data_IF_396948558577
#
_entry.id   IF_396948558577
#
_cell.length_a   1.000
_cell.length_b   1.000
_cell.length_c   1.000
_cell.angle_alpha   90.00
_cell.angle_beta   90.00
_cell.angle_gamma   90.00
#
_symmetry.space_group_name_H-M   'P 1'
#
loop_
_entity.id
_entity.type
_entity.pdbx_description
1 polymer ?
#
# COMPACT_ATOMS: atom_id res chain seq x y z
N UNK A 1 -7.92 -30.73 14.07
CA UNK A 1 -7.33 -29.52 13.57
C UNK A 1 -5.99 -29.14 14.00
N UNK A 2 -4.98 -29.13 13.36
CA UNK A 2 -3.98 -28.83 13.26
C UNK A 2 -3.90 -27.33 13.72
N UNK A 3 -3.57 -26.53 14.49
CA UNK A 3 -2.72 -25.37 14.90
C UNK A 3 -1.23 -24.73 14.34
N UNK A 4 -1.52 -24.87 13.05
CA UNK A 4 -0.22 -24.15 12.74
C UNK A 4 0.05 -22.77 13.32
N UNK A 5 1.62 -23.08 13.81
CA UNK A 5 1.63 -21.57 14.27
C UNK A 5 2.51 -20.53 12.70
N UNK A 6 1.97 -19.39 13.24
CA UNK A 6 1.72 -18.23 11.92
C UNK A 6 3.48 -17.71 12.17
N UNK A 7 3.95 -17.53 10.86
CA UNK A 7 5.63 -16.75 11.19
C UNK A 7 4.93 -15.11 11.18
N UNK A 8 5.84 -14.75 11.58
CA UNK A 8 5.36 -13.08 11.26
C UNK A 8 7.02 -12.35 10.90
N UNK A 9 6.59 -11.30 10.31
CA UNK A 9 7.94 -10.43 9.68
C UNK A 9 7.86 -9.25 9.15
N UNK A 10 8.24 -8.14 8.54
CA UNK A 10 7.93 -7.07 8.22
C UNK A 10 9.10 -6.41 7.01
N UNK A 11 8.19 -5.65 6.26
CA UNK A 11 9.08 -5.32 4.96
C UNK A 11 8.96 -3.78 4.91
N UNK A 12 9.77 -3.55 4.28
CA UNK A 12 9.46 -1.71 3.93
C UNK A 12 9.65 -1.18 2.34
N UNK A 13 8.72 -0.77 2.00
CA UNK A 13 8.19 -0.34 0.52
C UNK A 13 8.42 1.25 0.26
N UNK A 14 9.48 1.61 -0.13
CA UNK A 14 9.84 3.33 -0.54
C UNK A 14 8.65 3.77 -0.79
N UNK A 15 8.15 4.92 -0.56
CA UNK A 15 8.00 6.04 -1.80
C UNK A 15 8.03 7.04 -2.21
N UNK A 16 7.64 7.55 -3.18
CA UNK A 16 7.43 9.06 -3.80
C UNK A 16 7.53 10.14 -2.62
N UNK A 17 8.44 11.11 -2.88
CA UNK A 17 8.50 12.17 -1.67
C UNK A 17 6.96 12.62 -1.25
N UNK A 18 6.16 12.93 -2.41
CA UNK A 18 4.55 13.27 -2.75
C UNK A 18 3.47 12.25 -2.43
N UNK A 19 4.19 10.88 -2.30
CA UNK A 19 3.23 10.21 -1.84
C UNK A 19 2.77 10.54 -0.43
N UNK A 20 1.11 9.91 -0.09
CA UNK A 20 0.87 10.32 1.45
C UNK A 20 -0.12 9.24 1.14
N UNK A 21 0.35 8.44 1.76
CA UNK A 21 -0.53 6.76 2.13
C UNK A 21 -1.92 6.57 2.61
N UNK A 22 -2.54 7.81 3.99
CA UNK A 22 -3.98 7.42 3.92
C UNK A 22 -4.87 8.13 3.03
N UNK A 23 -4.60 9.23 2.44
CA UNK A 23 -4.61 9.94 1.26
C UNK A 23 -5.32 9.39 0.36
N UNK A 24 -4.02 8.13 -0.20
CA UNK A 24 -4.19 7.57 -1.66
C UNK A 24 -5.75 6.67 -0.82
N UNK A 25 -5.57 5.92 0.40
CA UNK A 25 -6.12 5.25 0.72
C UNK A 25 -7.82 5.31 0.74
N UNK A 26 -7.66 6.49 1.39
CA UNK A 26 -9.33 7.43 1.70
C UNK A 26 -9.80 7.90 -0.04
N UNK A 27 -8.77 8.41 -0.94
CA UNK A 27 -8.98 8.27 -2.07
C UNK A 27 -9.52 7.80 -3.66
N UNK A 28 -9.08 6.44 -3.50
CA UNK A 28 -8.80 5.51 -4.21
C UNK A 28 -10.20 4.46 -3.70
N UNK A 29 -10.96 4.69 -2.52
CA UNK A 29 -11.76 4.33 -1.76
C UNK A 29 -11.10 3.10 -1.57
N UNK A 30 -9.78 2.24 -0.99
CA UNK A 30 -9.70 0.91 -0.62
C UNK A 30 -9.97 0.74 0.69
N UNK A 31 -10.61 1.62 1.56
CA UNK A 31 -10.99 2.04 2.63
C UNK A 31 -12.51 1.29 2.79
N UNK A 32 -13.37 1.14 1.70
CA UNK A 32 -14.71 0.68 1.78
C UNK A 32 -14.44 -0.57 0.40
N UNK A 33 -13.07 -1.16 -0.22
CA UNK A 33 -13.22 -2.14 -1.13
C UNK A 33 -12.90 -3.39 -0.67
N UNK A 34 -13.39 -4.18 -0.37
CA UNK A 34 -13.00 -5.85 -0.34
C UNK A 34 -12.22 -6.21 -0.97
N UNK A 35 -10.86 -6.95 -0.94
CA UNK A 35 -10.47 -7.19 -0.11
C UNK A 35 -9.87 -6.63 1.02
N UNK A 36 -9.49 -5.41 1.00
CA UNK A 36 -8.98 -4.51 2.18
C UNK A 36 -10.14 -4.13 3.38
N UNK A 37 -9.56 -3.89 4.42
CA UNK A 37 -10.24 -3.51 5.36
C UNK A 37 -9.10 -2.77 6.33
N UNK A 38 -10.21 -1.25 6.68
CA UNK A 38 -9.34 -0.19 7.40
C UNK A 38 -9.72 -0.53 9.00
N UNK A 39 -8.45 -0.81 9.71
CA UNK A 39 -8.75 -0.39 11.68
C UNK A 39 -8.21 1.25 11.51
N UNK A 40 -9.48 1.82 11.86
CA UNK A 40 -9.10 3.57 11.74
C UNK A 40 -8.96 3.49 13.78
N UNK A 41 -8.84 2.89 13.98
CA UNK A 41 -7.94 3.69 15.70
C UNK A 41 -6.74 3.24 15.48
N UNK A 42 -5.80 2.28 14.65
CA UNK A 42 -5.17 1.76 14.91
C UNK A 42 -4.27 2.37 13.45
N UNK A 43 -5.11 3.13 12.84
CA UNK A 43 -4.60 3.42 10.96
C UNK A 43 -3.86 2.12 10.14
N UNK A 44 -4.41 1.52 10.18
CA UNK A 44 -3.73 0.32 9.13
C UNK A 44 -4.67 -0.42 8.43
N UNK A 45 -4.45 -0.59 7.09
CA UNK A 45 -5.11 -1.13 6.09
C UNK A 45 -4.73 -2.50 6.11
N UNK A 46 -5.48 -3.80 6.11
CA UNK A 46 -5.56 -4.90 6.22
C UNK A 46 -5.91 -5.64 4.80
N UNK A 47 -5.33 -6.44 3.83
CA UNK A 47 -5.44 -7.50 2.87
C UNK A 47 -5.08 -8.77 3.07
N UNK A 48 -5.43 -9.66 2.56
CA UNK A 48 -4.96 -11.10 1.92
C UNK A 48 -4.31 -11.07 0.60
N UNK A 49 -2.66 -10.99 0.71
CA UNK A 49 -2.22 -11.23 -0.63
C UNK A 49 -1.79 -12.96 -1.06
N UNK A 50 -1.90 -13.63 -2.14
CA UNK A 50 -1.29 -14.61 -2.56
C UNK A 50 -0.40 -14.57 -2.76
N UNK A 51 1.13 -15.21 -2.43
CA UNK A 51 2.58 -15.36 -3.13
C UNK A 51 2.18 -15.81 -4.99
N UNK A 52 3.05 -15.83 -5.77
CA UNK A 52 3.42 -16.48 -6.93
C UNK A 52 3.10 -17.93 -6.37
N UNK A 53 3.38 -19.04 -5.05
CA UNK A 53 3.28 -20.06 -5.15
C UNK A 53 1.30 -20.52 -4.38
N UNK A 54 0.68 -19.41 -4.79
CA UNK A 54 -0.95 -19.41 -4.20
C UNK A 54 -1.05 -19.37 -2.73
N UNK A 55 0.08 -19.01 -2.07
CA UNK A 55 -0.08 -19.24 -0.66
C UNK A 55 -0.19 -17.75 -0.20
N UNK A 56 -1.54 -17.75 0.67
CA UNK A 56 -2.35 -16.92 1.58
C UNK A 56 -1.22 -16.06 2.64
N UNK A 57 -0.85 -15.14 2.42
CA UNK A 57 0.12 -13.54 3.12
C UNK A 57 -1.06 -13.02 3.73
N UNK A 58 -1.63 -12.36 5.10
CA UNK A 58 -1.95 -11.54 5.87
C UNK A 58 -1.12 -10.10 5.93
N UNK A 59 -1.27 -9.60 5.38
CA UNK A 59 -0.65 -7.57 5.62
C UNK A 59 -1.37 -6.70 6.38
N UNK A 60 -0.49 -6.15 6.97
CA UNK A 60 -1.38 -5.43 7.15
C UNK A 60 0.20 -3.67 7.07
N UNK A 61 -0.48 -2.70 6.62
CA UNK A 61 -0.07 -1.86 6.17
C UNK A 61 -0.16 -0.49 6.48
N UNK A 62 0.86 -0.07 6.66
CA UNK A 62 0.75 1.28 7.43
C UNK A 62 1.94 2.47 6.77
N UNK A 63 1.85 3.84 7.19
CA UNK A 63 2.60 5.12 7.11
C UNK A 63 3.54 5.20 8.11
N UNK A 64 5.11 5.00 7.19
CA UNK A 64 5.91 5.15 8.68
C UNK A 64 6.31 6.80 8.99
N UNK A 65 5.76 7.49 7.83
CA UNK A 65 5.86 9.28 8.22
C UNK A 65 7.39 9.58 7.85
N UNK A 66 8.02 8.44 6.85
CA UNK A 66 9.38 8.69 6.79
C UNK A 66 9.69 8.35 4.99
N UNK A 67 8.58 8.28 4.26
CA UNK A 67 8.82 8.08 2.61
C UNK A 67 9.01 6.53 2.56
N UNK A 68 8.19 5.53 3.40
CA UNK A 68 7.96 4.26 3.20
C UNK A 68 6.72 3.61 3.38
N UNK A 69 6.07 3.16 3.22
CA UNK A 69 5.39 2.00 3.90
C UNK A 69 5.64 0.74 4.59
N UNK A 70 5.26 0.40 5.80
CA UNK A 70 5.84 -0.45 6.43
C UNK A 70 4.52 -1.55 6.16
N UNK A 71 5.29 -2.98 6.13
CA UNK A 71 4.73 -3.85 5.68
C UNK A 71 4.70 -5.00 6.91
N UNK A 72 3.53 -5.42 7.85
CA UNK A 72 3.94 -6.09 8.83
C UNK A 72 2.60 -7.18 7.96
N UNK A 73 3.45 -8.83 8.09
CA UNK A 73 2.64 -9.85 7.26
C UNK A 73 2.73 -11.26 8.27
N UNK A 74 2.07 -11.79 8.02
CA UNK A 74 1.75 -12.91 8.85
C UNK A 74 1.25 -14.09 7.94
N UNK A 75 2.27 -15.27 8.12
CA UNK A 75 2.15 -16.58 6.92
C UNK A 75 1.80 -18.20 7.65
N UNK A 76 1.40 -18.78 7.19
CA UNK A 76 1.61 -20.34 8.19
C UNK A 76 2.82 -20.62 7.82
N UNK A 77 4.45 -20.42 6.71
CA UNK A 77 5.66 -20.28 6.27
C UNK A 77 6.49 -19.55 6.71
N UNK A 78 7.38 -19.47 6.73
CA UNK A 78 8.82 -18.67 6.22
C UNK A 78 8.88 -18.71 5.06
N UNK A 79 8.60 -16.91 4.32
CA UNK A 79 8.79 -16.47 3.69
C UNK A 79 10.15 -16.32 3.19
N UNK A 80 10.17 -17.02 1.73
CA UNK A 80 11.44 -16.97 0.82
C UNK A 80 11.66 -15.77 0.07
N UNK A 81 12.79 -15.29 0.17
CA UNK A 81 13.23 -13.90 -0.18
C UNK A 81 12.55 -13.42 -1.64
N UNK A 82 12.03 -14.75 -2.83
CA UNK A 82 11.59 -14.32 -3.87
C UNK A 82 9.92 -13.71 -3.48
N UNK A 83 9.36 -13.90 -2.64
CA UNK A 83 7.83 -14.43 -2.29
C UNK A 83 7.80 -12.76 -1.30
N UNK A 84 9.15 -12.37 -0.79
CA UNK A 84 8.63 -11.24 -0.05
C UNK A 84 9.18 -10.11 -1.61
N UNK A 85 9.96 -10.48 -1.79
CA UNK A 85 9.81 -9.19 -3.40
C UNK A 85 8.68 -8.89 -4.13
N UNK A 86 7.97 -10.35 -4.27
CA UNK A 86 6.69 -10.47 -5.38
C UNK A 86 5.73 -9.67 -4.25
N UNK A 87 5.51 -9.68 -3.08
CA UNK A 87 4.80 -9.39 -1.97
C UNK A 87 5.09 -7.87 -2.26
N UNK A 88 6.00 -6.92 -2.38
CA UNK A 88 6.20 -5.92 -2.71
C UNK A 88 5.82 -5.58 -4.06
N UNK A 89 6.65 -5.87 -4.76
CA UNK A 89 6.09 -5.72 -6.51
C UNK A 89 3.91 -5.67 -6.36
N UNK A 90 3.41 -6.42 -5.57
CA UNK A 90 1.82 -6.58 -5.57
C UNK A 90 1.53 -5.20 -4.96
N UNK A 91 2.20 -5.19 -3.89
CA UNK A 91 1.84 -4.07 -3.09
C UNK A 91 2.23 -2.96 -3.92
N UNK A 92 3.44 -2.58 -4.31
CA UNK A 92 3.86 -1.11 -5.09
C UNK A 92 2.62 -0.95 -6.43
N UNK A 93 2.10 -1.89 -7.53
CA UNK A 93 1.48 -2.35 -8.14
C UNK A 93 -0.13 -1.22 -7.61
N UNK A 94 -0.56 -2.23 -6.31
CA UNK A 94 -1.79 -1.23 -5.75
C UNK A 94 -2.03 -0.50 -5.86
N UNK A 95 -0.43 0.59 -4.89
CA UNK A 95 -0.78 1.87 -4.58
C UNK A 95 -0.28 2.67 -6.03
N UNK A 96 -0.08 1.86 -7.22
CA UNK A 96 0.70 2.43 -8.10
C UNK A 96 2.29 3.45 -8.15
N UNK A 97 3.03 2.57 -7.10
CA UNK A 97 4.06 3.48 -6.35
C UNK A 97 5.08 2.84 -7.70
N UNK A 98 4.95 1.94 -8.83
CA UNK A 98 5.98 1.62 -9.85
C UNK A 98 5.66 2.57 -11.19
N UNK A 99 4.57 3.68 -11.31
CA UNK A 99 4.19 4.65 -12.15
C UNK A 99 5.28 5.91 -11.45
N UNK A 100 5.72 6.52 -12.64
CA UNK A 100 6.36 8.07 -12.56
C UNK A 100 5.03 8.78 -12.95
N UNK A 101 3.97 9.20 -11.91
CA UNK A 101 3.24 10.23 -11.89
C UNK A 101 3.33 12.04 -12.21
N UNK A 102 4.81 12.05 -12.08
CA UNK A 102 5.55 13.46 -11.77
C UNK A 102 4.81 14.23 -12.56
N UNK A 103 4.57 14.00 -13.68
CA UNK A 103 4.31 14.66 -15.33
C UNK A 103 2.55 14.83 -15.12
N UNK A 104 1.72 14.13 -14.60
CA UNK A 104 0.53 14.38 -14.34
C UNK A 104 0.07 15.39 -13.00
N UNK A 105 0.97 15.35 -12.04
CA UNK A 105 0.77 16.27 -10.66
C UNK A 105 1.50 17.06 -11.16
N UNK A 106 2.63 17.27 -11.77
CA UNK A 106 2.47 19.17 -12.52
C UNK A 106 1.59 19.73 -13.41
N UNK A 107 0.93 18.95 -13.86
CA UNK A 107 -0.23 19.72 -15.04
C UNK A 107 -1.26 19.87 -14.47
N UNK A 108 -1.26 19.02 -13.02
CA UNK A 108 -3.28 19.00 -12.82
C UNK A 108 -2.88 20.26 -11.34
N UNK A 109 -1.45 20.36 -10.97
CA UNK A 109 -1.59 21.54 -9.96
C UNK A 109 -1.58 22.66 -10.87
N UNK A 110 -0.62 22.74 -12.34
CA UNK A 110 -1.01 24.22 -13.22
C UNK A 110 -2.56 24.50 -13.86
N UNK A 111 -3.45 23.20 -13.75
CA UNK A 111 -5.09 23.61 -13.95
C UNK A 111 -5.93 24.07 -12.82
N UNK A 112 -5.53 23.54 -11.58
CA UNK A 112 -6.27 24.01 -10.46
C UNK A 112 -5.75 25.70 -9.98
N UNK A 113 -4.36 26.33 -10.18
CA UNK A 113 -3.77 27.54 -10.07
C UNK A 113 -4.95 28.31 -11.59
N UNK A 114 -4.84 27.79 -12.26
CA UNK A 114 -5.54 28.77 -12.99
C UNK A 114 -7.11 28.85 -13.15
N UNK A 115 -7.97 27.83 -12.78
CA UNK A 115 -8.91 27.93 -12.01
C UNK A 115 -9.15 28.74 -10.97
N UNK A 116 -8.04 29.05 -9.82
CA UNK A 116 -8.23 30.34 -8.99
C UNK A 116 -7.99 31.81 -9.25
N UNK A 117 -7.21 31.78 -10.86
CA UNK A 117 -6.83 32.98 -11.53
C UNK A 117 -8.04 33.21 -12.60
N UNK A 118 -9.20 33.01 -12.56
CA UNK A 118 -10.36 32.54 -14.02
C UNK A 118 -11.53 32.85 -13.45
N UNK A 119 -11.51 33.59 -12.15
CA UNK A 119 -12.99 34.10 -11.26
C UNK A 119 -12.21 35.74 -10.80
N UNK A 120 -12.30 36.53 -11.32
CA UNK A 120 -12.64 37.92 -11.56
C UNK A 120 -13.58 38.23 -12.41
#
# INVERSE_FOLDING_TARGET
MKTKLLTNGELYISTPNIFDFWRTVYSHGWCALKPFVVDKEKLVLKRLFATRSGEPVYCYLNDTNKGSIKVEYQAEYKLHQYEKFDLIDQIAKVFRLDEDLTGFYTEAKRCAIQLQLGFD
#
